data_IF_475295853872
#
_entry.id   IF_475295853872
#
_cell.length_a   1.000
_cell.length_b   1.000
_cell.length_c   1.000
_cell.angle_alpha   90.00
_cell.angle_beta   90.00
_cell.angle_gamma   90.00
#
_symmetry.space_group_name_H-M   'P 1'
#
loop_
_entity.id
_entity.type
_entity.pdbx_description
1 polymer ?
#
# COMPACT_ATOMS: atom_id res chain seq x y z
N UNK A 1 -45.98 -63.83 15.20
CA UNK A 1 -47.34 -62.93 13.97
C UNK A 1 -48.10 -61.68 14.54
N UNK A 2 -47.28 -60.78 14.59
CA UNK A 2 -48.40 -60.17 14.72
C UNK A 2 -47.93 -58.40 13.82
N UNK A 3 -48.71 -58.31 12.55
CA UNK A 3 -48.50 -57.34 11.38
C UNK A 3 -49.15 -55.91 12.01
N UNK A 4 -48.16 -54.69 12.02
CA UNK A 4 -48.75 -53.44 12.11
C UNK A 4 -48.58 -52.86 11.45
N UNK A 5 -49.57 -52.46 10.47
CA UNK A 5 -48.77 -51.04 9.54
C UNK A 5 -48.70 -49.81 10.20
N UNK A 6 -47.83 -49.09 9.46
CA UNK A 6 -46.74 -47.86 8.98
C UNK A 6 -48.26 -46.46 8.93
N UNK A 7 -47.98 -45.34 9.96
CA UNK A 7 -48.85 -44.74 10.18
C UNK A 7 -48.12 -43.80 9.48
N UNK A 8 -48.65 -42.98 7.79
CA UNK A 8 -48.19 -42.20 6.97
C UNK A 8 -48.41 -40.60 8.02
N UNK A 9 -47.28 -40.11 7.68
CA UNK A 9 -47.01 -38.40 7.87
C UNK A 9 -46.86 -37.51 7.04
N UNK A 10 -48.32 -36.20 6.85
CA UNK A 10 -48.11 -35.67 5.71
C UNK A 10 -47.22 -34.39 5.79
N UNK A 11 -46.75 -33.82 4.40
CA UNK A 11 -45.88 -33.17 4.46
C UNK A 11 -46.62 -31.35 4.42
N UNK A 12 -45.78 -30.50 5.32
CA UNK A 12 -45.94 -29.20 5.08
C UNK A 12 -45.62 -28.02 4.02
N UNK A 13 -47.19 -27.33 3.80
CA UNK A 13 -47.08 -26.62 2.94
C UNK A 13 -46.04 -25.81 2.21
N UNK A 14 -46.25 -25.19 0.97
CA UNK A 14 -45.48 -24.05 0.27
C UNK A 14 -46.58 -23.18 0.17
N UNK A 15 -45.75 -22.21 0.65
CA UNK A 15 -46.28 -20.81 0.77
C UNK A 15 -45.91 -20.15 -0.29
N UNK A 16 -47.04 -19.73 -1.56
CA UNK A 16 -46.40 -19.03 -2.51
C UNK A 16 -47.08 -17.63 -2.37
N UNK A 17 -46.27 -16.84 -2.32
CA UNK A 17 -47.23 -15.15 -1.78
C UNK A 17 -46.13 -14.40 -3.32
N UNK A 18 -47.38 -14.37 -4.32
CA UNK A 18 -47.58 -13.55 -5.56
C UNK A 18 -48.17 -12.22 -5.10
N UNK A 19 -47.14 -10.89 -5.05
CA UNK A 19 -48.32 -9.54 -4.71
C UNK A 19 -48.02 -9.01 -6.57
N UNK A 20 -49.05 -8.98 -7.28
CA UNK A 20 -49.38 -7.75 -7.98
C UNK A 20 -48.99 -6.44 -7.25
N UNK A 21 -48.84 -5.67 -7.93
CA UNK A 21 -49.45 -4.40 -7.44
C UNK A 21 -48.42 -3.69 -9.22
N UNK A 22 -49.39 -3.25 -10.17
CA UNK A 22 -48.93 -2.55 -11.52
C UNK A 22 -49.12 -1.24 -10.67
N UNK A 23 -49.21 -0.24 -10.97
CA UNK A 23 -49.53 1.42 -11.76
C UNK A 23 -48.61 1.76 -12.24
N UNK A 24 -49.60 2.38 -13.64
CA UNK A 24 -49.27 3.14 -14.70
C UNK A 24 -49.17 4.57 -14.04
N UNK A 25 -49.07 5.54 -14.32
CA UNK A 25 -49.03 6.63 -15.06
C UNK A 25 -48.24 7.54 -15.68
N UNK A 26 -48.34 7.74 -17.07
CA UNK A 26 -47.95 8.75 -18.35
C UNK A 26 -46.97 10.19 -17.46
N UNK A 27 -46.00 10.09 -18.44
CA UNK A 27 -45.82 11.27 -19.53
C UNK A 27 -45.80 13.00 -18.53
N UNK A 28 -44.31 13.50 -18.87
CA UNK A 28 -44.21 14.43 -19.40
C UNK A 28 -43.16 14.42 -19.86
N UNK A 29 -43.31 15.32 -21.25
CA UNK A 29 -42.18 15.87 -22.11
C UNK A 29 -41.96 17.07 -21.37
N UNK A 30 -40.64 17.56 -21.30
CA UNK A 30 -40.60 19.41 -21.29
C UNK A 30 -39.19 19.48 -20.91
N UNK A 31 -38.76 20.38 -22.54
CA UNK A 31 -37.24 20.46 -22.41
C UNK A 31 -37.64 22.20 -22.30
N UNK A 32 -36.65 22.98 -21.50
CA UNK A 32 -36.88 24.65 -22.10
C UNK A 32 -34.69 24.73 -22.25
N UNK A 33 -35.06 25.35 -23.08
CA UNK A 33 -33.51 25.78 -23.07
C UNK A 33 -32.97 27.09 -22.08
N UNK A 34 -31.59 26.84 -22.11
CA UNK A 34 -30.78 27.80 -21.11
C UNK A 34 -31.18 29.43 -21.02
N UNK A 35 -30.78 30.15 -20.44
CA UNK A 35 -29.44 30.90 -20.89
C UNK A 35 -28.27 31.32 -19.63
N UNK A 36 -27.34 31.38 -20.14
CA UNK A 36 -26.25 32.26 -19.97
C UNK A 36 -25.06 32.39 -18.48
N UNK A 37 -24.00 32.08 -18.38
CA UNK A 37 -22.66 31.68 -18.14
C UNK A 37 -22.36 32.35 -16.38
N UNK A 38 -22.54 32.15 -15.39
CA UNK A 38 -21.54 33.41 -14.31
C UNK A 38 -20.31 33.25 -14.27
N UNK A 39 -19.55 33.84 -15.29
CA UNK A 39 -18.14 34.08 -15.05
C UNK A 39 -17.37 34.69 -13.70
N UNK A 40 -17.61 34.22 -12.40
CA UNK A 40 -16.78 34.36 -11.15
C UNK A 40 -15.20 34.35 -11.26
N UNK A 41 -14.59 35.55 -11.14
CA UNK A 41 -13.40 36.24 -11.35
C UNK A 41 -12.85 35.77 -9.97
N UNK A 42 -11.65 35.56 -9.60
CA UNK A 42 -11.10 35.31 -8.56
C UNK A 42 -10.08 36.51 -8.24
N UNK A 43 -10.12 37.47 -7.20
CA UNK A 43 -9.28 38.45 -6.75
C UNK A 43 -8.27 38.25 -7.21
N UNK A 44 -7.27 39.72 -7.96
CA UNK A 44 -5.96 39.74 -7.61
C UNK A 44 -5.80 40.38 -6.31
N UNK A 45 -4.70 39.47 -6.04
CA UNK A 45 -3.81 39.54 -4.72
C UNK A 45 -2.88 40.35 -5.34
N UNK A 46 -2.35 41.65 -5.13
CA UNK A 46 -1.56 42.20 -5.38
C UNK A 46 -0.39 41.79 -5.01
N UNK A 47 0.79 41.76 -6.22
CA UNK A 47 1.95 41.45 -5.97
C UNK A 47 2.95 41.81 -4.43
N UNK A 48 3.28 40.86 -3.75
CA UNK A 48 4.37 41.26 -3.09
C UNK A 48 6.09 41.07 -3.68
N UNK A 49 6.69 42.44 -4.49
CA UNK A 49 8.01 42.06 -4.83
C UNK A 49 8.77 41.58 -3.52
N UNK A 50 9.17 40.18 -3.71
CA UNK A 50 10.29 40.08 -2.95
C UNK A 50 11.38 39.81 -3.66
N UNK A 51 11.92 41.30 -3.31
CA UNK A 51 13.66 41.61 -4.20
C UNK A 51 14.03 40.74 -4.22
N UNK A 52 14.84 40.20 -5.34
CA UNK A 52 16.38 39.60 -5.41
C UNK A 52 16.85 40.31 -4.76
N UNK A 53 18.02 39.39 -3.91
CA UNK A 53 18.88 40.17 -2.56
C UNK A 53 20.46 38.89 -3.32
N UNK A 54 20.64 40.01 -4.69
CA UNK A 54 21.98 39.94 -5.77
C UNK A 54 23.46 40.38 -4.37
N UNK A 55 23.91 38.77 -3.91
CA UNK A 55 24.86 39.16 -3.14
C UNK A 55 26.06 38.42 -4.24
N UNK A 56 26.78 39.93 -4.93
CA UNK A 56 28.20 40.28 -5.55
C UNK A 56 28.82 40.08 -4.11
N UNK A 57 29.57 38.79 -3.95
CA UNK A 57 30.66 38.86 -3.14
C UNK A 57 32.05 39.05 -4.14
N UNK A 58 32.51 40.06 -4.15
CA UNK A 58 33.84 40.37 -4.43
C UNK A 58 35.07 39.66 -4.26
N UNK A 59 36.20 39.19 -5.41
CA UNK A 59 37.08 38.46 -4.81
C UNK A 59 37.99 39.61 -4.28
N UNK A 60 38.69 39.80 -3.11
CA UNK A 60 39.42 40.45 -2.93
C UNK A 60 40.77 39.24 -2.49
N UNK A 61 41.62 39.53 -3.57
CA UNK A 61 42.84 39.34 -3.54
C UNK A 61 43.62 39.68 -2.15
N UNK A 62 44.42 38.24 -0.94
CA UNK A 62 45.60 38.96 -0.65
C UNK A 62 46.08 38.13 0.03
N UNK A 63 47.18 38.10 0.33
CA UNK A 63 47.92 36.76 1.29
C UNK A 63 48.41 35.75 1.84
N UNK A 64 49.24 35.32 1.06
CA UNK A 64 50.82 34.31 1.60
C UNK A 64 50.42 34.35 3.15
N UNK A 65 49.94 33.25 4.01
CA UNK A 65 50.46 32.74 5.07
C UNK A 65 50.49 30.81 4.32
N UNK A 66 51.83 30.41 4.73
CA UNK A 66 52.34 29.26 4.71
C UNK A 66 52.11 28.42 6.09
N UNK A 67 50.41 27.82 5.99
CA UNK A 67 50.29 27.14 6.65
C UNK A 67 51.40 25.78 6.35
N UNK A 68 51.50 24.23 7.37
CA UNK A 68 51.98 23.20 7.46
C UNK A 68 51.23 22.08 6.65
N UNK A 69 51.80 20.93 6.21
CA UNK A 69 51.24 20.03 5.47
C UNK A 69 50.67 19.03 6.26
N UNK A 70 49.67 19.54 6.42
CA UNK A 70 48.16 18.56 7.35
C UNK A 70 48.15 17.51 6.09
N UNK A 71 48.25 16.19 6.58
CA UNK A 71 48.46 14.81 6.02
C UNK A 71 46.56 14.70 5.87
N UNK A 72 46.66 15.11 4.45
CA UNK A 72 45.35 14.78 4.14
C UNK A 72 44.97 12.93 4.30
N UNK A 73 44.21 12.69 5.13
CA UNK A 73 43.68 11.46 5.45
C UNK A 73 42.80 11.04 4.11
N UNK A 74 43.10 9.57 3.52
CA UNK A 74 42.58 9.48 2.55
C UNK A 74 41.01 9.94 2.60
N UNK A 75 40.04 10.65 1.76
CA UNK A 75 38.36 10.76 1.39
C UNK A 75 38.22 9.12 1.75
N UNK A 76 37.67 8.57 2.75
CA UNK A 76 36.72 7.62 2.75
C UNK A 76 35.75 7.51 1.77
N UNK A 77 36.37 6.85 0.69
CA UNK A 77 35.39 6.67 -0.30
C UNK A 77 34.37 6.65 -0.10
N UNK A 78 32.81 7.63 -0.39
CA UNK A 78 31.85 6.95 -0.49
C UNK A 78 31.10 5.74 -0.95
N UNK A 79 30.57 4.80 0.10
CA UNK A 79 30.66 3.59 -0.39
C UNK A 79 29.24 3.65 -1.47
N UNK A 80 29.77 2.23 -2.86
CA UNK A 80 29.21 2.25 -3.95
C UNK A 80 27.46 1.98 -4.09
N UNK A 81 26.97 2.82 -4.48
CA UNK A 81 25.94 2.94 -4.53
C UNK A 81 25.22 1.13 -4.73
N UNK A 82 24.34 0.64 -3.92
CA UNK A 82 23.47 -0.80 -4.04
C UNK A 82 22.89 -0.95 -5.11
N UNK A 83 23.48 -1.75 -6.39
CA UNK A 83 22.44 -1.82 -7.40
C UNK A 83 21.28 -2.34 -7.06
N UNK A 84 19.86 -1.34 -7.51
CA UNK A 84 18.29 -2.10 -7.23
C UNK A 84 18.23 -3.59 -8.01
N UNK A 85 17.46 -4.16 -6.86
CA UNK A 85 16.58 -5.35 -7.84
C UNK A 85 16.18 -5.91 -9.11
N UNK A 86 16.39 -6.42 -10.24
CA UNK A 86 16.17 -7.01 -11.13
C UNK A 86 14.72 -6.68 -11.99
N UNK A 87 13.56 -6.99 -11.02
CA UNK A 87 12.39 -6.87 -11.11
C UNK A 87 11.89 -4.98 -10.74
N UNK A 88 12.78 -4.50 -10.14
CA UNK A 88 12.65 -2.85 -10.27
C UNK A 88 13.03 -2.29 -12.06
N UNK A 89 13.68 -3.00 -12.52
CA UNK A 89 14.14 -2.40 -14.01
C UNK A 89 13.11 -2.78 -15.17
N UNK A 90 11.96 -3.73 -14.60
CA UNK A 90 10.68 -4.02 -15.60
C UNK A 90 10.11 -2.98 -15.95
N UNK A 91 9.17 -2.69 -17.10
CA UNK A 91 8.37 -1.62 -17.61
C UNK A 91 7.01 -2.41 -17.09
N UNK A 92 6.28 -0.99 -16.53
CA UNK A 92 5.24 -1.48 -15.96
C UNK A 92 4.14 -1.84 -16.88
N UNK A 93 2.85 -2.42 -16.47
CA UNK A 93 1.80 -2.81 -17.29
C UNK A 93 0.91 -2.08 -17.14
N UNK A 94 0.35 -1.11 -18.40
CA UNK A 94 -0.73 -0.18 -18.97
C UNK A 94 -1.44 -0.79 -19.86
N UNK A 95 -3.06 -0.61 -19.31
CA UNK A 95 -3.57 -0.01 -18.17
C UNK A 95 -3.12 -1.37 -17.17
N UNK A 96 -2.80 -0.57 -15.76
CA UNK A 96 -3.09 -1.20 -14.55
C UNK A 96 -3.93 -2.63 -14.91
N UNK A 97 -3.49 -3.74 -14.21
CA UNK A 97 -4.75 -4.53 -13.71
C UNK A 97 -5.44 -4.46 -12.48
N UNK A 98 -5.42 -3.77 -11.84
CA UNK A 98 -5.59 -3.38 -10.66
C UNK A 98 -6.69 -2.02 -10.47
N UNK A 99 -7.38 -2.40 -10.37
CA UNK A 99 -8.86 -1.10 -10.03
C UNK A 99 -7.99 -0.15 -8.70
N UNK A 100 -7.25 -0.31 -7.90
CA UNK A 100 -6.82 0.23 -6.96
C UNK A 100 -8.35 0.85 -5.85
N UNK A 101 -8.91 -0.02 -6.11
CA UNK A 101 -10.27 0.41 -5.34
C UNK A 101 -10.82 -1.25 -4.25
N UNK A 102 -11.20 -0.76 -2.74
CA UNK A 102 -11.36 -1.49 -1.76
C UNK A 102 -12.37 -2.36 -2.34
N UNK A 103 -13.30 -2.04 -3.18
CA UNK A 103 -14.42 -2.80 -3.69
C UNK A 103 -13.85 -4.15 -3.82
N UNK A 104 -12.67 -4.31 -5.26
CA UNK A 104 -12.52 -4.94 -5.94
C UNK A 104 -12.10 -5.92 -4.97
N UNK A 105 -10.93 -5.68 -4.08
CA UNK A 105 -10.86 -6.43 -2.95
C UNK A 105 -11.61 -6.98 -2.33
N UNK A 106 -13.07 -6.53 -1.62
CA UNK A 106 -14.07 -7.43 -0.94
C UNK A 106 -14.72 -7.99 -2.20
N UNK A 107 -14.68 -8.20 -3.46
CA UNK A 107 -15.45 -8.48 -4.39
C UNK A 107 -14.76 -9.64 -4.68
N UNK A 108 -12.83 -9.87 -4.79
CA UNK A 108 -12.06 -10.90 -4.86
C UNK A 108 -12.43 -11.73 -3.54
N UNK A 109 -12.41 -11.15 -2.05
CA UNK A 109 -12.90 -12.10 -0.94
C UNK A 109 -13.95 -12.78 -1.35
N UNK A 110 -14.69 -12.52 -1.45
CA UNK A 110 -16.28 -13.12 -1.75
C UNK A 110 -16.00 -13.83 -2.47
N UNK A 111 -15.98 -13.64 -3.92
CA UNK A 111 -15.71 -15.04 -5.28
C UNK A 111 -14.66 -15.83 -4.02
N UNK A 112 -13.06 -15.70 -3.32
CA UNK A 112 -13.16 -16.34 -3.01
C UNK A 112 -13.66 -17.92 -2.21
N UNK A 113 -14.54 -16.60 -1.47
CA UNK A 113 -15.29 -17.29 -0.26
C UNK A 113 -16.16 -18.28 -0.68
N UNK A 114 -16.46 -17.69 -2.23
CA UNK A 114 -18.07 -18.63 -2.51
C UNK A 114 -17.10 -19.59 -3.30
N UNK A 115 -15.97 -20.57 -3.33
CA UNK A 115 -15.30 -21.13 -4.18
C UNK A 115 -14.31 -22.58 -3.00
N UNK A 116 -14.88 -21.55 -1.79
CA UNK A 116 -14.20 -22.56 -0.44
C UNK A 116 -14.95 -22.10 0.71
N UNK A 117 -16.17 -23.09 1.09
CA UNK A 117 -17.12 -22.97 1.78
C UNK A 117 -16.41 -23.38 3.26
N UNK A 118 -15.22 -23.78 3.50
CA UNK A 118 -14.50 -24.22 4.72
C UNK A 118 -13.93 -22.78 5.19
N UNK A 119 -13.64 -21.98 4.05
CA UNK A 119 -13.13 -20.32 4.99
C UNK A 119 -13.96 -19.30 5.47
N UNK A 120 -15.23 -19.47 5.65
CA UNK A 120 -15.77 -18.59 5.81
C UNK A 120 -15.45 -17.75 7.12
N UNK A 121 -14.77 -18.47 7.98
CA UNK A 121 -14.51 -17.74 9.36
C UNK A 121 -13.41 -16.64 8.77
N UNK A 122 -12.50 -16.81 7.88
CA UNK A 122 -11.50 -16.09 7.21
C UNK A 122 -12.08 -15.04 6.47
N UNK A 123 -13.16 -15.26 5.74
CA UNK A 123 -13.85 -14.72 5.06
C UNK A 123 -14.57 -13.63 5.60
N UNK A 124 -15.64 -13.96 6.39
CA UNK A 124 -16.30 -13.03 7.60
C UNK A 124 -15.53 -11.81 8.24
N UNK A 125 -14.30 -12.43 8.51
CA UNK A 125 -13.16 -11.65 9.17
C UNK A 125 -12.38 -10.50 8.51
N UNK A 126 -12.43 -11.08 6.98
CA UNK A 126 -12.04 -10.06 6.29
C UNK A 126 -12.52 -9.02 5.68
N UNK A 127 -13.50 -9.04 5.46
CA UNK A 127 -15.36 -8.62 5.56
C UNK A 127 -15.54 -7.10 6.73
N UNK A 128 -15.22 -7.35 7.33
CA UNK A 128 -15.23 -6.56 9.06
C UNK A 128 -14.47 -5.26 8.55
N UNK A 129 -15.14 -4.16 9.25
CA UNK A 129 -13.85 -3.06 9.42
C UNK A 129 -12.28 -3.99 9.99
N UNK A 130 -10.93 -3.02 9.85
CA UNK A 130 -9.92 -2.89 10.00
C UNK A 130 -10.15 -3.49 11.93
N UNK A 131 -9.70 -4.35 12.12
CA UNK A 131 -9.27 -4.83 13.25
C UNK A 131 -7.49 -5.19 13.68
N UNK A 132 -6.74 -4.46 14.29
CA UNK A 132 -5.06 -4.09 14.23
C UNK A 132 -4.94 -5.43 15.56
N UNK A 133 -5.94 -5.82 16.20
CA UNK A 133 -5.70 -7.18 17.10
C UNK A 133 -6.18 -8.40 16.64
N UNK A 134 -6.99 -8.79 15.49
CA UNK A 134 -6.94 -10.11 14.54
C UNK A 134 -6.00 -11.02 15.14
N UNK A 135 -6.64 -12.01 15.77
CA UNK A 135 -5.76 -13.25 15.94
C UNK A 135 -5.95 -14.17 14.38
N UNK A 136 -5.36 -13.71 13.48
CA UNK A 136 -4.56 -13.95 12.54
C UNK A 136 -4.50 -15.82 12.80
N UNK A 137 -3.33 -16.15 13.42
CA UNK A 137 -2.64 -17.06 13.43
C UNK A 137 -3.54 -18.21 13.67
N UNK A 138 -4.39 -17.88 15.28
CA UNK A 138 -5.91 -18.97 15.83
C UNK A 138 -6.84 -19.05 14.26
N UNK A 139 -7.35 -18.08 13.83
CA UNK A 139 -8.18 -17.96 12.78
C UNK A 139 -7.94 -18.61 11.57
N UNK A 140 -6.17 -18.83 10.68
CA UNK A 140 -5.22 -19.44 9.90
C UNK A 140 -6.18 -20.83 10.27
N UNK A 141 -5.06 -21.23 11.82
CA UNK A 141 -4.84 -22.65 12.67
C UNK A 141 -6.16 -23.52 12.29
N UNK A 142 -7.55 -22.46 12.48
CA UNK A 142 -8.53 -22.85 12.32
C UNK A 142 -9.19 -23.76 10.34
N UNK A 143 -8.60 -23.07 9.87
CA UNK A 143 -9.12 -23.19 8.42
C UNK A 143 -8.01 -24.32 8.12
N UNK A 144 -6.60 -24.21 8.56
CA UNK A 144 -5.76 -25.41 8.20
C UNK A 144 -6.47 -26.64 8.55
N UNK A 145 -6.78 -26.93 10.04
CA UNK A 145 -7.36 -27.95 11.09
C UNK A 145 -8.30 -28.30 10.51
N UNK A 146 -9.51 -27.58 10.42
CA UNK A 146 -11.09 -28.43 9.92
C UNK A 146 -11.04 -28.19 8.22
N UNK A 147 -9.89 -27.76 7.48
CA UNK A 147 -10.11 -27.68 5.99
C UNK A 147 -9.23 -28.91 5.47
N UNK A 148 -8.90 -29.84 6.33
CA UNK A 148 -8.00 -30.48 5.96
C UNK A 148 -8.62 -32.04 5.54
N UNK A 149 -9.48 -31.91 5.29
CA UNK A 149 -10.91 -32.67 4.62
C UNK A 149 -11.33 -33.08 3.33
N UNK A 150 -10.22 -32.97 2.06
CA UNK A 150 -8.99 -34.05 2.56
C UNK A 150 -7.91 -33.77 3.00
N UNK A 151 -6.88 -34.67 2.77
CA UNK A 151 -5.80 -34.53 3.64
C UNK A 151 -5.36 -33.70 3.03
N UNK A 152 -4.24 -32.54 3.24
CA UNK A 152 -3.44 -31.54 2.16
C UNK A 152 -4.47 -30.12 1.66
N UNK A 153 -5.68 -30.68 1.78
CA UNK A 153 -6.42 -29.35 1.58
C UNK A 153 -6.12 -27.94 2.40
N UNK A 154 -6.40 -28.29 3.67
CA UNK A 154 -6.10 -26.84 4.88
C UNK A 154 -4.90 -26.42 4.39
N UNK A 155 -3.47 -27.15 3.80
CA UNK A 155 -2.51 -26.54 3.20
C UNK A 155 -3.22 -25.85 2.00
N UNK A 156 -3.39 -26.60 1.13
CA UNK A 156 -3.88 -25.87 -0.30
C UNK A 156 -4.37 -24.48 -0.31
N UNK A 157 -5.79 -24.18 1.19
CA UNK A 157 -6.34 -23.87 1.12
C UNK A 157 -5.68 -22.30 2.18
N UNK A 158 -4.42 -22.44 2.58
CA UNK A 158 -4.13 -21.35 3.02
C UNK A 158 -2.97 -21.04 1.87
N UNK A 159 -2.61 -21.54 1.36
CA UNK A 159 -1.74 -21.09 -0.11
C UNK A 159 -2.54 -20.35 -1.16
N UNK A 160 -3.97 -20.59 -1.17
CA UNK A 160 -4.62 -19.80 -1.82
C UNK A 160 -5.17 -18.84 -1.36
N UNK A 161 -5.10 -18.69 -0.10
CA UNK A 161 -5.25 -17.03 0.24
C UNK A 161 -4.21 -16.64 0.34
N UNK A 162 -3.21 -17.05 0.90
CA UNK A 162 -1.56 -16.34 0.84
C UNK A 162 -1.45 -15.54 -0.70
N UNK A 163 -1.93 -16.57 -1.88
CA UNK A 163 -1.90 -15.93 -3.17
C UNK A 163 -2.85 -14.89 -3.78
N UNK A 164 -3.91 -14.76 -3.16
CA UNK A 164 -5.46 -13.78 -3.36
C UNK A 164 -4.86 -12.77 -2.64
N UNK A 165 -3.96 -12.82 -1.36
CA UNK A 165 -4.00 -11.43 -0.54
C UNK A 165 -2.38 -10.86 -1.31
N UNK A 166 -1.49 -11.77 -2.09
CA UNK A 166 -0.25 -11.22 -2.48
C UNK A 166 -0.48 -10.77 -3.63
N UNK A 167 -1.51 -11.21 -3.84
CA UNK A 167 -1.46 -11.29 -5.96
C UNK A 167 -2.73 -10.48 -6.17
N UNK A 168 -3.70 -9.86 -5.48
CA UNK A 168 -4.82 -9.36 -5.71
C UNK A 168 -5.03 -8.01 -4.40
N UNK A 169 -4.94 -8.61 -3.09
CA UNK A 169 -5.76 -7.88 -2.20
C UNK A 169 -4.68 -6.35 -2.28
N UNK A 170 -3.35 -6.79 -1.56
CA UNK A 170 -2.04 -6.19 -1.48
C UNK A 170 -2.17 -5.15 -2.38
N UNK A 171 -1.87 -5.78 -4.00
CA UNK A 171 -1.90 -4.89 -5.60
C UNK A 171 -3.09 -3.56 -4.92
N UNK A 172 -4.35 -3.74 -5.13
CA UNK A 172 -5.54 -2.90 -4.91
C UNK A 172 -5.39 -2.48 -4.12
N UNK A 173 -4.97 -2.75 -2.40
CA UNK A 173 -4.89 -1.07 -1.38
C UNK A 173 -3.72 -0.48 -1.53
N UNK A 174 -2.34 -1.25 -2.06
CA UNK A 174 -1.07 -0.31 -2.82
C UNK A 174 -1.62 0.59 -3.53
N UNK A 175 -2.09 0.28 -4.69
CA UNK A 175 -2.97 1.39 -5.94
C UNK A 175 -3.29 2.02 -5.17
N UNK A 176 -4.74 2.08 -4.84
CA UNK A 176 -5.93 2.88 -3.85
C UNK A 176 -5.66 3.99 -3.02
N UNK A 177 -4.25 3.61 -1.88
CA UNK A 177 -3.34 4.20 -1.08
C UNK A 177 -2.34 5.50 -2.07
N UNK A 178 -1.50 4.56 -2.96
CA UNK A 178 -0.67 5.56 -3.91
C UNK A 178 -1.66 6.98 -4.55
N UNK A 179 -2.82 6.29 -5.14
CA UNK A 179 -3.43 7.12 -5.76
C UNK A 179 -4.26 8.67 -4.82
N UNK A 180 -4.69 7.85 -3.63
CA UNK A 180 -5.12 8.97 -2.30
C UNK A 180 -3.66 9.75 -1.74
N UNK A 181 -2.28 9.00 -1.65
CA UNK A 181 -1.21 10.05 -1.83
C UNK A 181 -0.91 11.00 -2.69
N UNK A 182 -1.05 10.69 -3.82
CA UNK A 182 -0.86 11.45 -5.21
C UNK A 182 -1.63 12.71 -5.10
N UNK A 183 -2.93 12.42 -4.98
CA UNK A 183 -4.07 13.35 -4.64
C UNK A 183 -3.70 14.79 -3.76
N UNK A 184 -3.26 13.82 -2.19
CA UNK A 184 -2.69 14.86 -1.30
C UNK A 184 -1.76 15.28 -1.46
N UNK A 185 -0.36 15.31 -2.15
CA UNK A 185 0.86 15.53 -2.74
C UNK A 185 0.24 16.87 -4.01
N UNK A 186 -0.29 16.78 -4.59
CA UNK A 186 -0.78 17.59 -5.65
C UNK A 186 -1.85 18.32 -4.46
N UNK A 187 -2.37 18.43 -3.96
CA UNK A 187 -3.40 19.57 -2.90
C UNK A 187 -2.49 20.36 -2.27
N UNK A 188 -1.74 19.58 -1.84
CA UNK A 188 -0.48 20.26 -0.08
C UNK A 188 0.65 20.23 -0.81
N UNK A 189 0.95 20.44 -2.08
CA UNK A 189 2.46 20.90 -2.57
C UNK A 189 3.57 21.26 -1.39
N UNK A 190 3.15 22.33 -0.78
CA UNK A 190 3.78 22.72 0.36
C UNK A 190 3.94 22.14 1.95
N UNK A 191 3.49 20.69 1.82
CA UNK A 191 3.61 19.73 3.30
C UNK A 191 5.09 19.26 2.72
N UNK A 192 5.89 19.46 3.98
CA UNK A 192 7.27 19.45 4.40
C UNK A 192 7.66 17.84 4.98
N UNK A 193 6.19 17.19 5.46
CA UNK A 193 5.55 16.05 6.36
C UNK A 193 5.78 14.74 5.49
N UNK A 194 6.61 13.97 5.96
CA UNK A 194 6.71 12.50 6.00
C UNK A 194 5.69 11.77 6.31
N UNK A 195 4.48 10.85 5.34
CA UNK A 195 3.71 10.49 5.73
C UNK A 195 3.72 9.26 6.59
N UNK A 196 3.05 8.63 7.60
CA UNK A 196 3.38 7.48 8.42
C UNK A 196 2.46 5.89 7.50
N UNK A 197 1.53 6.75 6.72
CA UNK A 197 0.29 5.94 6.52
C UNK A 197 0.22 5.73 4.93
N UNK A 198 1.58 5.70 4.60
CA UNK A 198 2.06 5.06 3.18
C UNK A 198 2.77 3.85 3.78
N UNK A 199 1.84 2.85 2.67
CA UNK A 199 2.20 1.08 2.31
C UNK A 199 3.81 1.21 2.58
N UNK A 200 4.72 2.28 1.69
CA UNK A 200 6.33 1.79 1.81
C UNK A 200 6.83 2.29 2.77
N UNK A 201 6.26 3.09 3.98
CA UNK A 201 6.96 3.59 5.06
C UNK A 201 6.38 2.70 6.09
N UNK A 202 7.03 1.60 6.44
CA UNK A 202 7.42 -0.07 7.51
C UNK A 202 8.14 0.65 8.50
N UNK A 203 8.62 0.32 10.00
CA UNK A 203 8.78 0.74 10.83
C UNK A 203 11.01 0.54 10.70
N UNK A 204 11.53 -0.15 9.13
CA UNK A 204 12.86 0.07 8.61
C UNK A 204 13.33 1.14 8.11
N UNK A 205 12.32 1.94 7.07
CA UNK A 205 12.25 3.24 6.15
C UNK A 205 13.70 4.51 7.19
N UNK A 206 13.59 4.05 8.62
CA UNK A 206 14.13 5.06 8.90
C UNK A 206 15.53 4.92 9.50
N UNK A 207 15.94 3.55 8.72
CA UNK A 207 17.14 3.06 8.39
C UNK A 207 18.26 3.79 7.47
N UNK A 208 19.00 4.63 8.03
CA UNK A 208 20.57 5.18 7.24
C UNK A 208 20.51 4.01 5.67
N UNK A 209 20.02 5.01 4.34
CA UNK A 209 20.42 3.71 3.16
C UNK A 209 19.12 3.07 2.19
N UNK A 210 18.39 3.96 2.92
CA UNK A 210 17.08 2.93 2.27
C UNK A 210 17.37 2.98 0.71
N UNK A 211 16.91 2.06 -0.09
CA UNK A 211 17.24 1.98 -1.16
C UNK A 211 15.60 2.50 -1.84
N UNK A 212 16.05 3.59 -2.47
CA UNK A 212 14.50 4.21 -3.40
C UNK A 212 14.51 3.58 -4.85
N UNK A 213 13.14 3.52 -5.36
CA UNK A 213 12.83 3.45 -6.63
C UNK A 213 11.93 4.57 -7.06
N UNK A 214 12.07 5.20 -8.17
CA UNK A 214 11.55 6.48 -9.07
C UNK A 214 10.38 6.19 -9.26
N UNK A 215 9.54 6.95 -9.24
CA UNK A 215 8.07 6.75 -9.59
C UNK A 215 7.82 7.88 -10.90
N UNK A 216 8.14 6.76 -12.16
CA UNK A 216 7.94 7.17 -13.58
C UNK A 216 7.24 7.02 -14.13
N UNK A 217 6.79 7.74 -15.29
CA UNK A 217 5.69 7.31 -16.04
C UNK A 217 6.10 6.15 -16.77
N UNK A 218 5.24 5.73 -17.19
CA UNK A 218 5.26 4.15 -18.02
C UNK A 218 5.78 4.56 -19.18
N UNK A 219 6.83 3.86 -20.10
CA UNK A 219 7.23 4.55 -21.56
C UNK A 219 6.54 3.59 -22.84
N UNK A 220 6.29 3.72 -23.37
CA UNK A 220 4.66 3.60 -24.49
C UNK A 220 5.83 2.54 -25.27
N UNK A 221 7.06 2.78 -25.02
CA UNK A 221 7.92 1.86 -26.17
C UNK A 221 8.44 0.25 -25.47
N UNK A 222 8.12 0.71 -24.27
CA UNK A 222 8.47 -0.41 -23.37
C UNK A 222 7.62 -2.13 -23.40
N UNK A 223 8.43 -2.84 -23.62
CA UNK A 223 7.99 -4.56 -23.87
C UNK A 223 7.31 -4.84 -23.06
N UNK A 224 6.13 -4.71 -22.43
CA UNK A 224 5.76 -5.33 -20.61
C UNK A 224 6.45 -6.98 -20.65
N UNK A 225 7.29 -7.62 -20.04
CA UNK A 225 7.34 -9.22 -19.81
C UNK A 225 6.44 -10.31 -19.58
N UNK A 226 5.95 -10.79 -20.84
CA UNK A 226 5.34 -11.70 -20.83
C UNK A 226 4.70 -12.41 -19.63
N UNK A 227 4.19 -12.73 -19.07
CA UNK A 227 3.70 -13.59 -17.69
C UNK A 227 4.13 -15.06 -18.63
N UNK A 228 4.54 -16.12 -17.75
CA UNK A 228 5.64 -17.66 -17.88
C UNK A 228 3.32 -17.96 -18.52
N UNK A 229 3.35 -18.43 -20.06
CA UNK A 229 2.09 -18.83 -19.87
C UNK A 229 2.05 -20.34 -19.47
N UNK A 230 1.29 -21.27 -18.74
CA UNK A 230 0.61 -22.47 -18.99
C UNK A 230 1.05 -23.68 -17.98
N UNK A 231 1.53 -23.36 -16.44
CA UNK A 231 1.62 -24.43 -15.68
C UNK A 231 0.92 -23.90 -14.50
N UNK A 232 0.24 -22.65 -14.86
CA UNK A 232 -0.48 -22.09 -13.25
C UNK A 232 -2.05 -22.42 -13.67
N UNK A 233 -2.01 -22.43 -14.71
CA UNK A 233 -3.89 -22.66 -15.25
C UNK A 233 -4.07 -23.75 -15.27
N UNK A 234 -3.47 -24.74 -15.20
CA UNK A 234 -3.89 -26.12 -15.05
C UNK A 234 -4.47 -26.67 -13.43
N UNK A 235 -2.99 -26.02 -12.35
CA UNK A 235 -3.70 -26.66 -11.13
C UNK A 235 -3.95 -25.53 -10.42
N UNK A 236 -4.23 -24.11 -10.66
CA UNK A 236 -4.54 -23.32 -10.15
C UNK A 236 -5.81 -22.09 -11.30
N UNK A 237 -6.47 -22.76 -11.44
CA UNK A 237 -6.97 -22.07 -12.65
C UNK A 237 -8.36 -20.62 -12.31
N UNK A 238 -8.22 -20.17 -10.72
CA UNK A 238 -8.61 -19.03 -10.11
C UNK A 238 -7.85 -18.45 -9.51
N UNK A 239 -6.16 -18.74 -9.59
CA UNK A 239 -5.37 -18.14 -8.88
C UNK A 239 -5.04 -16.92 -9.52
N UNK A 240 -4.45 -15.90 -9.53
CA UNK A 240 -4.27 -14.56 -10.66
C UNK A 240 -2.84 -14.88 -10.97
N UNK A 241 -2.16 -14.96 -11.69
CA UNK A 241 -1.03 -15.14 -12.35
C UNK A 241 0.36 -14.09 -11.57
N UNK A 242 1.52 -14.99 -11.56
CA UNK A 242 2.38 -13.90 -10.48
C UNK A 242 3.01 -13.19 -11.79
N UNK A 243 2.67 -11.39 -11.54
CA UNK A 243 3.16 -10.56 -12.77
C UNK A 243 4.83 -10.11 -12.38
N UNK A 244 5.82 -10.54 -13.15
CA UNK A 244 7.18 -10.35 -12.55
C UNK A 244 7.47 -8.65 -12.59
N UNK A 245 6.49 -7.97 -13.45
CA UNK A 245 6.70 -6.02 -13.68
C UNK A 245 5.75 -5.96 -12.05
N UNK A 246 5.12 -6.43 -11.31
CA UNK A 246 4.02 -6.32 -10.38
C UNK A 246 4.53 -4.65 -9.25
N UNK A 247 6.18 -4.64 -9.05
CA UNK A 247 6.31 -3.51 -8.40
C UNK A 247 6.36 -2.64 -9.52
N UNK A 248 6.64 -2.31 -10.35
CA UNK A 248 7.22 -1.45 -11.50
C UNK A 248 5.67 -1.32 -11.56
N UNK A 249 4.60 -1.89 -11.93
CA UNK A 249 3.82 -1.57 -11.86
C UNK A 249 2.29 -0.37 -10.92
N UNK A 250 2.76 -1.37 -9.85
CA UNK A 250 2.31 -0.37 -8.77
C UNK A 250 2.88 1.11 -8.72
N UNK A 251 3.89 1.05 -8.67
CA UNK A 251 4.99 2.34 -8.14
C UNK A 251 5.20 3.71 -9.53
N UNK A 252 4.25 2.85 -10.92
CA UNK A 252 3.95 4.29 -12.11
C UNK A 252 3.70 4.98 -11.76
N UNK A 253 4.36 6.20 -12.28
CA UNK A 253 3.55 7.71 -12.05
C UNK A 253 1.95 7.93 -13.38
N UNK A 254 1.34 8.47 -13.40
CA UNK A 254 0.66 8.67 -14.14
C UNK A 254 1.19 8.64 -15.28
N UNK A 255 -0.11 8.61 -16.72
CA UNK A 255 0.86 8.62 -18.18
C UNK A 255 1.53 10.02 -18.57
N UNK A 256 0.97 10.94 -17.30
CA UNK A 256 1.42 12.36 -17.83
C UNK A 256 2.61 12.82 -17.04
N UNK A 257 2.65 11.79 -16.10
CA UNK A 257 3.58 12.25 -14.91
C UNK A 257 3.04 12.96 -13.50
N UNK A 258 4.39 12.93 -12.61
CA UNK A 258 3.58 13.84 -11.53
C UNK A 258 3.66 15.50 -11.92
N UNK A 259 2.93 16.04 -11.62
CA UNK A 259 2.99 17.45 -11.89
C UNK A 259 3.73 18.40 -11.50
N UNK A 260 4.99 18.10 -10.42
CA UNK A 260 5.69 18.42 -10.28
C UNK A 260 7.01 17.61 -9.74
N UNK A 261 7.80 18.30 -9.66
CA UNK A 261 9.42 17.46 -9.03
C UNK A 261 9.37 17.19 -7.94
N UNK A 262 9.02 17.76 -6.92
CA UNK A 262 7.90 17.71 -5.46
C UNK A 262 7.13 16.76 -5.37
N UNK A 263 6.19 16.59 -6.13
CA UNK A 263 5.21 15.23 -5.93
C UNK A 263 6.19 13.97 -6.69
N UNK A 264 6.69 14.19 -7.32
CA UNK A 264 7.43 12.81 -7.83
C UNK A 264 9.07 12.37 -6.74
N UNK A 265 9.26 13.57 -6.20
CA UNK A 265 10.40 13.06 -4.81
C UNK A 265 9.32 12.91 -3.94
N UNK A 266 8.72 12.70 -3.70
CA UNK A 266 7.59 12.55 -2.36
C UNK A 266 7.19 11.07 -3.08
N UNK A 267 6.49 10.90 -4.13
CA UNK A 267 5.71 9.63 -4.55
C UNK A 267 6.64 8.08 -5.16
N UNK A 268 8.38 8.73 -4.56
CA UNK A 268 9.52 7.79 -4.80
C UNK A 268 8.68 6.44 -3.99
N UNK A 269 9.13 5.37 -4.34
CA UNK A 269 8.78 4.41 -3.36
C UNK A 269 10.19 3.95 -2.74
N UNK A 270 9.67 3.27 -1.31
CA UNK A 270 11.15 3.02 -0.25
C UNK A 270 11.22 1.47 -0.58
N UNK A 271 11.91 0.65 -1.00
CA UNK A 271 12.14 -0.66 -1.14
C UNK A 271 11.97 -1.00 0.12
N UNK A 272 11.20 -2.15 0.78
CA UNK A 272 10.45 -2.70 1.68
C UNK A 272 10.27 -4.04 1.62
N UNK A 273 10.35 -4.38 2.78
CA UNK A 273 9.66 -5.66 3.04
C UNK A 273 8.58 -6.52 2.28
N UNK A 274 7.48 -5.58 2.42
CA UNK A 274 5.97 -5.66 2.02
C UNK A 274 6.06 -6.25 0.18
N UNK A 275 7.32 -5.40 -0.62
CA UNK A 275 7.78 -6.01 -2.34
C UNK A 275 8.26 -7.70 -2.18
N UNK A 276 9.01 -7.99 -1.07
CA UNK A 276 9.26 -9.54 -0.95
C UNK A 276 7.92 -10.27 -0.75
N UNK A 277 6.95 -9.77 -0.55
CA UNK A 277 5.86 -10.26 -0.38
C UNK A 277 4.88 -10.47 -2.01
N UNK A 278 5.16 -9.79 -2.95
CA UNK A 278 4.11 -9.39 -3.71
C UNK A 278 4.96 -9.96 -4.95
N UNK A 279 6.41 -10.67 -4.57
CA UNK A 279 7.22 -11.75 -5.91
C UNK A 279 7.27 -12.76 -5.47
N UNK A 280 6.38 -13.84 -4.37
CA UNK A 280 6.38 -14.67 -4.11
C UNK A 280 6.09 -15.74 -5.36
N UNK A 281 6.62 -16.70 -5.45
CA UNK A 281 6.80 -17.28 -6.73
C UNK A 281 5.61 -19.07 -6.01
N UNK A 282 5.42 -19.69 -6.53
CA UNK A 282 4.05 -21.26 -6.20
C UNK A 282 5.61 -21.95 -5.84
N UNK A 283 6.81 -21.89 -6.68
CA UNK A 283 7.44 -23.04 -5.96
C UNK A 283 8.36 -22.43 -4.81
N UNK A 284 8.52 -21.58 -4.29
CA UNK A 284 9.13 -20.60 -3.29
C UNK A 284 7.67 -21.40 -2.51
N UNK A 285 6.62 -21.09 -1.97
CA UNK A 285 5.86 -20.58 -0.94
C UNK A 285 5.81 -22.66 -1.18
N UNK A 286 5.78 -23.29 -2.38
CA UNK A 286 5.33 -24.96 -2.26
C UNK A 286 6.91 -25.22 -0.79
N UNK A 287 7.69 -24.65 -0.92
CA UNK A 287 9.45 -25.34 0.00
C UNK A 287 8.80 -25.24 1.18
N UNK A 288 7.73 -24.31 1.62
CA UNK A 288 7.72 -24.23 2.77
C UNK A 288 6.82 -24.67 3.99
N UNK A 289 7.10 -25.23 4.61
CA UNK A 289 6.64 -25.94 6.11
C UNK A 289 5.31 -25.16 6.85
N UNK A 290 4.08 -25.86 6.51
CA UNK A 290 2.72 -25.22 7.33
C UNK A 290 3.13 -24.68 8.46
N UNK A 291 4.11 -24.48 9.33
CA UNK A 291 4.27 -23.65 10.57
C UNK A 291 4.78 -22.18 9.70
N UNK A 292 5.86 -21.87 8.46
CA UNK A 292 6.31 -20.99 8.07
C UNK A 292 5.61 -20.36 7.16
N UNK A 293 4.22 -21.04 6.27
CA UNK A 293 3.25 -20.84 5.41
C UNK A 293 2.09 -20.08 6.22
N UNK A 294 2.08 -20.60 7.86
CA UNK A 294 1.24 -20.19 8.43
C UNK A 294 1.21 -18.82 8.68
N UNK A 295 2.43 -18.64 9.51
CA UNK A 295 3.14 -17.59 9.96
C UNK A 295 3.15 -16.26 9.06
N UNK A 296 3.55 -16.43 8.00
CA UNK A 296 3.48 -15.94 6.80
C UNK A 296 2.78 -15.38 6.31
N UNK A 297 1.69 -16.09 5.80
CA UNK A 297 -0.20 -15.67 5.77
C UNK A 297 -0.21 -14.96 6.66
N UNK A 298 -0.49 -15.49 7.93
CA UNK A 298 -0.60 -14.24 9.04
C UNK A 298 -0.19 -12.84 9.41
N UNK A 299 1.48 -12.84 8.76
CA UNK A 299 1.87 -11.34 9.14
C UNK A 299 1.40 -10.66 7.26
N UNK A 300 1.47 -11.09 6.09
CA UNK A 300 1.24 -10.29 5.22
C UNK A 300 -0.40 -10.05 5.70
N UNK A 301 -1.59 -11.04 5.84
CA UNK A 301 -3.01 -10.51 6.28
C UNK A 301 -2.64 -9.03 6.98
N UNK A 302 -2.35 -9.50 8.10
CA UNK A 302 -1.97 -7.81 9.32
C UNK A 302 -1.45 -6.83 8.60
N UNK A 303 -0.20 -7.39 7.27
CA UNK A 303 -0.03 -6.29 6.30
C UNK A 303 -1.16 -5.43 5.30
N UNK A 304 -1.85 -6.38 4.76
CA UNK A 304 -3.01 -5.91 4.10
C UNK A 304 -4.29 -4.83 4.97
N UNK A 305 -4.10 -5.43 5.83
CA UNK A 305 -4.97 -5.11 7.52
C UNK A 305 -4.64 -3.28 7.34
N UNK A 306 -3.41 -3.40 7.68
CA UNK A 306 -3.25 -1.78 8.35
C UNK A 306 -2.71 -1.15 7.12
N UNK A 307 -2.55 -1.69 5.81
CA UNK A 307 -2.60 -0.53 4.38
C UNK A 307 -4.17 -0.62 4.07
N UNK A 308 -4.86 -0.86 4.30
CA UNK A 308 -6.16 -0.77 4.29
C UNK A 308 -7.04 0.27 5.20
N UNK A 309 -6.40 -0.03 6.76
CA UNK A 309 -6.85 1.00 7.56
C UNK A 309 -5.78 2.70 7.31
N UNK A 310 -4.69 2.42 6.98
CA UNK A 310 -3.97 3.52 6.36
C UNK A 310 -4.80 4.61 5.03
N UNK A 311 -5.40 3.44 4.14
CA UNK A 311 -6.31 4.09 3.04
C UNK A 311 -7.17 4.70 3.09
N UNK A 312 -8.16 3.73 4.31
CA UNK A 312 -9.48 4.78 4.34
C UNK A 312 -9.25 6.31 5.65
N UNK A 313 -8.14 6.00 6.38
CA UNK A 313 -7.56 7.23 7.09
C UNK A 313 -6.99 8.39 5.72
N UNK A 314 -6.60 8.00 4.94
CA UNK A 314 -6.28 8.79 4.23
C UNK A 314 -7.33 9.69 3.22
N UNK A 315 -8.46 8.34 2.75
CA UNK A 315 -10.14 8.61 1.78
C UNK A 315 -10.50 10.09 2.78
N UNK A 316 -10.62 9.27 4.33
CA UNK A 316 -11.47 10.12 5.18
C UNK A 316 -10.88 11.89 5.01
N UNK A 317 -9.68 11.87 5.57
CA UNK A 317 -8.93 13.36 5.54
C UNK A 317 -9.28 14.10 3.92
N UNK A 318 -9.12 13.14 2.71
CA UNK A 318 -10.01 13.60 1.87
C UNK A 318 -11.39 14.09 1.42
N UNK A 319 -11.84 13.86 2.38
CA UNK A 319 -13.45 14.42 2.68
C UNK A 319 -13.55 15.98 3.12
N UNK A 320 -12.69 16.58 4.40
CA UNK A 320 -12.39 16.68 4.89
C UNK A 320 -11.42 18.31 4.96
N UNK A 321 -10.87 18.00 2.57
CA UNK A 321 -10.12 18.39 2.06
C UNK A 321 -8.24 18.36 2.54
N UNK A 322 -8.08 17.67 3.47
CA UNK A 322 -7.24 17.60 3.91
C UNK A 322 -6.79 18.44 5.17
N UNK A 323 -7.61 19.63 5.63
CA UNK A 323 -7.89 20.67 6.35
C UNK A 323 -7.19 20.05 8.27
N UNK A 324 -7.32 18.97 8.45
CA UNK A 324 -6.60 17.78 9.36
C UNK A 324 -4.85 18.18 9.38
N UNK A 325 -4.31 18.12 8.36
CA UNK A 325 -2.87 18.52 7.86
C UNK A 325 -2.45 19.98 8.33
N UNK A 326 -3.13 21.05 8.06
CA UNK A 326 -2.69 22.48 7.85
C UNK A 326 -2.35 22.87 9.74
N UNK A 327 -3.06 21.98 10.36
CA UNK A 327 -2.27 22.08 11.86
C UNK A 327 -1.09 21.92 12.15
N UNK A 328 -0.36 22.49 13.44
CA UNK A 328 1.23 22.20 13.57
C UNK A 328 1.55 20.61 13.54
N UNK A 329 2.47 19.94 13.01
CA UNK A 329 3.00 18.92 13.13
C UNK A 329 3.05 18.35 14.67
N UNK A 330 2.86 19.07 15.73
CA UNK A 330 2.37 18.95 17.25
C UNK A 330 0.95 18.81 17.74
N UNK A 331 0.47 19.56 16.28
CA UNK A 331 -0.91 19.28 17.16
C UNK A 331 -1.89 18.55 16.30
N UNK A 332 -0.80 17.68 15.43
CA UNK A 332 -1.84 16.80 14.65
C UNK A 332 -1.85 15.45 14.91
N UNK A 333 -2.33 15.17 15.68
CA UNK A 333 -2.52 13.15 16.84
C UNK A 333 -1.93 12.29 15.75
N UNK A 334 -2.06 12.24 14.37
CA UNK A 334 -1.30 11.38 13.60
C UNK A 334 -0.14 11.55 13.65
N UNK A 335 0.89 12.46 13.61
CA UNK A 335 2.19 12.54 13.72
C UNK A 335 2.41 12.30 15.08
N UNK A 336 1.94 12.88 16.12
CA UNK A 336 2.36 12.86 17.50
C UNK A 336 1.89 11.37 17.86
N UNK A 337 1.18 10.45 17.80
CA UNK A 337 0.88 9.11 18.31
C UNK A 337 2.06 8.19 17.82
N UNK A 338 2.53 8.42 16.71
CA UNK A 338 3.88 7.83 15.82
C UNK A 338 5.22 8.24 16.95
N UNK A 339 5.62 9.35 16.60
CA UNK A 339 6.29 9.86 17.69
C UNK A 339 6.31 8.97 19.42
N UNK A 340 5.10 9.20 20.04
CA UNK A 340 5.07 8.62 21.51
C UNK A 340 5.06 6.59 20.90
N UNK A 341 4.81 5.80 20.26
CA UNK A 341 4.87 5.01 19.60
C UNK A 341 6.15 4.03 19.42
N UNK A 342 7.02 5.10 19.33
CA UNK A 342 7.86 4.36 19.09
C UNK A 342 9.55 4.80 20.11
N UNK A 343 10.22 3.74 20.78
CA UNK A 343 10.82 3.59 21.25
C UNK A 343 12.11 4.84 21.29
N UNK A 344 12.39 6.04 22.13
CA UNK A 344 13.63 6.73 21.62
C UNK A 344 14.77 5.95 21.37
N UNK A 345 14.94 6.29 19.93
CA UNK A 345 16.07 5.92 18.65
C UNK A 345 17.55 5.88 20.20
N UNK A 346 18.13 4.74 20.46
CA UNK A 346 18.86 4.64 21.50
C UNK A 346 20.66 5.38 21.21
N UNK A 347 20.40 6.08 20.10
CA UNK A 347 21.89 6.74 19.43
C UNK A 347 22.39 8.14 20.04
N UNK A 348 21.18 8.54 21.08
CA UNK A 348 21.34 10.13 21.82
C UNK A 348 22.46 9.34 23.03
N UNK A 349 22.40 8.43 23.40
CA UNK A 349 23.58 8.27 24.31
C UNK A 349 24.93 7.93 24.05
N UNK A 350 25.14 7.73 22.66
CA UNK A 350 26.51 7.60 21.81
C UNK A 350 27.29 8.56 21.85
N UNK A 351 27.03 10.21 21.80
CA UNK A 351 27.44 11.29 21.65
C UNK A 351 27.81 11.82 23.44
N UNK A 352 27.53 11.48 24.78
CA UNK A 352 27.77 11.94 25.73
C UNK A 352 29.13 10.97 26.06
N UNK A 353 29.43 10.23 25.48
CA UNK A 353 30.90 9.04 25.74
C UNK A 353 31.80 9.27 25.01
N UNK A 354 31.42 10.32 23.87
CA UNK A 354 32.64 10.68 22.77
C UNK A 354 33.06 11.83 23.87
N UNK A 355 32.21 12.97 24.31
CA UNK A 355 32.21 13.94 25.11
C UNK A 355 33.11 13.94 26.43
N UNK A 356 33.10 12.70 27.11
CA UNK A 356 33.37 12.45 28.13
C UNK A 356 34.90 11.78 28.35
N UNK A 357 35.09 11.23 26.77
CA UNK A 357 36.65 10.88 26.99
C UNK A 357 37.39 12.28 26.10
N UNK A 358 37.04 13.42 25.59
CA UNK A 358 38.00 14.29 25.12
C UNK A 358 38.13 15.07 26.14
N UNK A 359 37.31 15.34 26.95
CA UNK A 359 37.82 15.64 28.42
C UNK A 359 39.02 15.45 29.24
N UNK A 360 39.05 14.06 29.36
CA UNK A 360 39.79 13.07 30.01
C UNK A 360 41.80 12.94 29.19
N UNK A 361 41.66 14.06 28.02
CA UNK A 361 42.96 13.96 27.24
C UNK A 361 43.79 14.91 27.47
N UNK A 362 43.22 15.95 28.33
CA UNK A 362 43.19 17.43 28.30
C UNK A 362 43.36 17.87 29.81
N UNK A 363 44.13 16.99 30.70
CA UNK A 363 44.57 16.66 31.97
C UNK A 363 45.34 15.67 32.14
#
# INVERSE_FOLDING_TARGET
MHSSTPKATPAPARSRSQSHAQREHSQSEETPQGPIPYHVSPPRTRGRSRTTRDASVHSDTHSHTSEPPFLALPLSSAPAPVPLPEHYGYAPTVPSPFEGTLEASLDAILLWGAMYADTQAVVYTLLQPVDRTTDWPGLLRGMLVNGDKPAGRGRFLLEELLFLVTRTLLPEQITENRLAMGRLYERKKQLSIRLILRYDIGLDWRRAGAMTAASLPPNKEDEVPEGIPGLNEVMFPNRRELMPNIISTLIAAPEDGWSTQGVRDRMKHHIGHLDSYLILDDEDVAEWDETRLLAKTSQILLQWQWIRSDTETLLDLEVDAWEALDKKAEECEWIADDAKRMPPHRNDKGNENIKARRVKKLS
#
